data_IF_429515624885
#
_entry.id   IF_429515624885
#
_cell.length_a   1.000
_cell.length_b   1.000
_cell.length_c   1.000
_cell.angle_alpha   90.00
_cell.angle_beta   90.00
_cell.angle_gamma   90.00
#
_symmetry.space_group_name_H-M   'P 1'
#
loop_
_entity.id
_entity.type
_entity.pdbx_description
1 polymer ?
#
# COMPACT_ATOMS: atom_id res chain seq x y z
N UNK A 1 18.80 59.65 4.05
CA UNK A 1 18.32 60.04 2.12
C UNK A 1 18.53 58.14 1.81
N UNK A 2 17.98 58.29 1.43
CA UNK A 2 17.72 56.64 -0.12
C UNK A 2 17.02 55.60 0.16
N UNK A 3 15.91 55.34 0.11
CA UNK A 3 15.15 54.16 -0.07
C UNK A 3 15.90 53.29 -0.71
N UNK A 4 16.01 52.03 -0.75
CA UNK A 4 16.13 50.53 -1.75
C UNK A 4 14.84 49.84 -1.73
N UNK A 5 13.90 50.06 -2.74
CA UNK A 5 13.33 49.16 -2.81
C UNK A 5 13.11 47.96 -3.31
N UNK A 6 12.89 46.46 -2.40
CA UNK A 6 12.95 45.14 -3.13
C UNK A 6 11.55 44.71 -3.68
N UNK A 7 11.47 44.85 -4.74
CA UNK A 7 10.27 44.33 -5.38
C UNK A 7 10.94 42.99 -5.81
N UNK A 8 10.24 42.22 -6.15
CA UNK A 8 9.90 40.89 -7.46
C UNK A 8 11.14 40.00 -6.01
N UNK A 9 9.82 38.63 -5.71
CA UNK A 9 9.32 37.61 -6.82
C UNK A 9 8.19 36.36 -6.00
N UNK A 10 6.96 36.72 -6.13
CA UNK A 10 5.64 35.70 -6.30
C UNK A 10 5.51 34.86 -6.97
N UNK A 11 6.43 34.39 -7.87
CA UNK A 11 6.64 33.73 -8.85
C UNK A 11 6.65 32.11 -9.28
N UNK A 12 7.46 31.91 -8.21
CA UNK A 12 7.57 30.27 -8.07
C UNK A 12 7.41 29.73 -7.19
N UNK A 13 6.21 29.95 -6.38
CA UNK A 13 5.42 29.06 -5.28
C UNK A 13 4.21 28.21 -5.54
N UNK A 14 3.64 29.16 -6.25
CA UNK A 14 2.45 28.42 -7.12
C UNK A 14 2.40 26.97 -7.95
N UNK A 15 3.74 27.24 -8.84
CA UNK A 15 3.72 26.20 -10.17
C UNK A 15 4.75 24.61 -9.19
N UNK A 16 5.07 25.01 -8.25
CA UNK A 16 5.75 23.55 -7.60
C UNK A 16 4.25 22.95 -6.75
N UNK A 17 2.93 23.70 -6.13
CA UNK A 17 2.41 23.15 -5.66
C UNK A 17 0.85 22.43 -6.82
N UNK A 18 1.20 22.72 -7.50
CA UNK A 18 0.36 22.65 -8.60
C UNK A 18 1.08 21.11 -9.53
N UNK A 19 2.50 21.67 -9.67
CA UNK A 19 3.51 20.11 -10.10
C UNK A 19 2.99 18.85 -8.74
N UNK A 20 2.79 19.03 -7.48
CA UNK A 20 2.89 18.40 -6.40
C UNK A 20 1.14 17.62 -6.23
N UNK A 21 0.10 18.52 -5.90
CA UNK A 21 -1.10 18.19 -6.66
C UNK A 21 -1.52 17.36 -7.97
N UNK A 22 -0.78 17.81 -8.95
CA UNK A 22 -0.60 16.79 -10.64
C UNK A 22 -0.02 15.51 -10.66
N UNK A 23 1.02 15.32 -9.73
CA UNK A 23 1.44 13.77 -9.46
C UNK A 23 1.01 13.08 -8.01
N UNK A 24 -0.33 13.64 -7.59
CA UNK A 24 -1.01 12.89 -6.66
C UNK A 24 -2.07 12.16 -7.40
N UNK A 25 -2.85 12.89 -8.30
CA UNK A 25 -4.25 12.40 -9.01
C UNK A 25 -3.91 11.22 -9.88
N UNK A 26 -2.85 10.95 -10.23
CA UNK A 26 -2.73 10.30 -11.49
C UNK A 26 -1.96 8.85 -11.08
N UNK A 27 -0.94 8.88 -9.73
CA UNK A 27 -0.47 8.07 -8.90
C UNK A 27 -1.51 6.90 -8.75
N UNK A 28 -2.99 7.23 -8.50
CA UNK A 28 -4.18 6.22 -8.35
C UNK A 28 -4.24 5.64 -9.83
N UNK A 29 -3.92 5.87 -10.60
CA UNK A 29 -4.41 5.44 -12.06
C UNK A 29 -3.16 3.93 -11.66
N UNK A 30 -1.98 4.29 -11.64
CA UNK A 30 -1.19 3.38 -11.60
C UNK A 30 -1.21 2.21 -10.24
N UNK A 31 -2.13 2.72 -9.18
CA UNK A 31 -2.14 1.77 -8.09
C UNK A 31 -3.64 1.08 -8.45
N UNK A 32 -4.44 1.75 -9.46
CA UNK A 32 -5.90 1.30 -9.33
C UNK A 32 -5.75 0.25 -10.52
N UNK A 33 -4.94 0.61 -11.88
CA UNK A 33 -4.39 -0.44 -12.64
C UNK A 33 -3.52 -2.10 -11.88
N UNK A 34 -2.47 -1.46 -10.89
CA UNK A 34 -2.10 -2.87 -9.93
C UNK A 34 -2.64 -3.40 -8.97
N UNK A 35 -3.97 -2.90 -8.55
CA UNK A 35 -5.13 -3.40 -7.33
C UNK A 35 -5.56 -4.87 -8.28
N UNK A 36 -5.88 -3.66 -9.64
CA UNK A 36 -6.88 -4.76 -10.54
C UNK A 36 -6.21 -5.74 -11.24
N UNK A 37 -5.50 -5.96 -11.55
CA UNK A 37 -4.15 -6.55 -12.11
C UNK A 37 -4.25 -7.91 -10.84
N UNK A 38 -3.72 -7.19 -9.53
CA UNK A 38 -3.70 -8.04 -8.14
C UNK A 38 -5.23 -8.83 -8.27
N UNK A 39 -6.09 -8.30 -8.22
CA UNK A 39 -7.27 -8.98 -7.54
C UNK A 39 -7.88 -9.99 -8.50
N UNK A 40 -7.30 -9.37 -9.99
CA UNK A 40 -7.63 -10.60 -11.30
C UNK A 40 -7.05 -11.70 -11.14
N UNK A 41 -5.63 -11.70 -10.73
CA UNK A 41 -4.89 -13.03 -10.59
C UNK A 41 -5.16 -13.98 -8.95
N UNK A 42 -5.61 -12.89 -7.93
CA UNK A 42 -6.39 -13.66 -7.03
C UNK A 42 -7.37 -14.44 -7.20
N UNK A 43 -8.14 -14.12 -8.46
CA UNK A 43 -9.50 -14.96 -8.67
C UNK A 43 -9.20 -16.53 -8.96
N UNK A 44 -7.47 -16.82 -9.14
CA UNK A 44 -7.48 -17.96 -9.37
C UNK A 44 -7.43 -18.90 -8.31
N UNK A 45 -8.60 -19.68 -8.63
CA UNK A 45 -8.60 -20.83 -7.65
C UNK A 45 -10.20 -20.55 -6.99
N UNK A 46 -10.76 -19.83 -6.76
CA UNK A 46 -12.23 -19.78 -6.10
C UNK A 46 -13.54 -20.36 -6.82
N UNK A 47 -14.23 -20.98 -6.64
CA UNK A 47 -15.63 -21.58 -7.40
C UNK A 47 -16.23 -20.69 -8.59
N UNK A 48 -15.77 -19.44 -9.24
CA UNK A 48 -16.08 -18.55 -10.59
C UNK A 48 -15.44 -19.32 -11.71
N UNK A 49 -14.20 -20.36 -11.05
CA UNK A 49 -14.48 -21.07 -12.78
C UNK A 49 -15.28 -22.32 -13.45
N UNK A 50 -16.60 -21.71 -13.09
CA UNK A 50 -17.83 -22.77 -14.04
C UNK A 50 -18.18 -22.25 -15.11
N UNK A 51 -17.31 -20.63 -15.79
CA UNK A 51 -17.74 -20.17 -16.69
C UNK A 51 -16.94 -20.62 -17.64
N UNK A 52 -17.59 -20.94 -18.81
CA UNK A 52 -17.29 -21.20 -20.32
C UNK A 52 -16.68 -19.93 -20.37
N UNK A 53 -15.22 -19.48 -20.91
CA UNK A 53 -14.61 -17.99 -21.32
C UNK A 53 -14.56 -17.40 -20.28
N UNK A 54 -14.59 -17.03 -19.21
CA UNK A 54 -13.79 -16.25 -17.98
C UNK A 54 -12.66 -16.51 -17.73
N UNK A 55 -12.07 -17.45 -17.65
CA UNK A 55 -10.74 -17.19 -17.56
C UNK A 55 -9.61 -17.12 -18.61
N UNK A 56 -10.57 -17.37 -20.18
CA UNK A 56 -9.87 -16.65 -20.93
C UNK A 56 -10.14 -15.02 -21.30
N UNK A 57 -11.57 -14.58 -20.98
CA UNK A 57 -11.16 -12.78 -20.67
C UNK A 57 -10.62 -12.51 -19.52
N UNK A 58 -10.13 -13.23 -18.21
CA UNK A 58 -9.57 -12.86 -17.34
C UNK A 58 -7.71 -12.86 -17.90
N UNK A 59 -7.27 -13.49 -19.00
CA UNK A 59 -5.93 -14.17 -19.08
C UNK A 59 -6.00 -12.67 -20.43
N UNK A 60 -6.95 -12.61 -20.73
CA UNK A 60 -6.75 -11.44 -21.94
C UNK A 60 -6.14 -10.03 -21.22
N UNK A 61 -7.88 -9.67 -19.88
CA UNK A 61 -7.41 -8.52 -19.61
C UNK A 61 -5.68 -8.65 -18.58
N UNK A 62 -5.42 -9.15 -18.26
CA UNK A 62 -4.24 -9.05 -17.28
C UNK A 62 -3.08 -8.98 -18.26
N UNK A 63 -3.13 -9.84 -19.88
CA UNK A 63 -1.64 -9.33 -20.71
C UNK A 63 -2.31 -7.98 -21.51
N UNK A 64 -3.41 -7.47 -21.47
CA UNK A 64 -3.73 -5.94 -21.67
C UNK A 64 -3.30 -5.04 -20.93
N UNK A 65 -3.65 -5.64 -19.52
CA UNK A 65 -3.75 -4.42 -18.19
C UNK A 65 -1.83 -4.14 -17.97
N UNK A 66 -1.14 -4.88 -18.21
CA UNK A 66 0.07 -5.57 -18.05
C UNK A 66 1.32 -4.48 -19.27
N UNK A 67 0.62 -5.08 -20.78
CA UNK A 67 1.18 -3.79 -21.46
C UNK A 67 0.56 -2.67 -21.54
N UNK A 68 -0.50 -2.49 -20.78
CA UNK A 68 -0.62 -0.95 -20.70
C UNK A 68 0.08 -0.28 -19.56
N UNK A 69 0.26 -0.93 -18.97
CA UNK A 69 0.80 -0.72 -17.93
C UNK A 69 3.17 0.01 -18.28
N UNK A 70 3.43 -0.99 -18.68
CA UNK A 70 5.18 -0.60 -19.50
C UNK A 70 4.77 0.92 -20.14
N UNK A 71 3.99 1.21 -20.55
CA UNK A 71 3.64 2.55 -21.03
C UNK A 71 3.23 3.74 -19.95
N UNK A 72 3.05 3.23 -19.09
CA UNK A 72 1.96 4.21 -18.31
C UNK A 72 2.77 5.21 -17.89
N UNK A 73 4.38 5.12 -17.83
CA UNK A 73 5.21 6.00 -17.11
C UNK A 73 5.43 7.49 -18.15
N UNK A 74 5.68 6.58 -19.46
CA UNK A 74 5.86 7.93 -20.33
C UNK A 74 4.35 8.38 -21.10
N UNK A 75 3.60 8.06 -20.50
CA UNK A 75 2.45 8.86 -20.97
C UNK A 75 1.96 9.68 -19.97
N UNK A 76 2.37 9.46 -18.56
CA UNK A 76 1.87 9.84 -17.78
C UNK A 76 3.05 11.58 -17.86
N UNK A 77 4.17 11.46 -18.55
CA UNK A 77 5.22 12.15 -18.69
C UNK A 77 4.42 13.32 -20.03
N UNK A 78 3.86 12.99 -21.00
CA UNK A 78 3.35 12.89 -22.06
C UNK A 78 1.83 13.71 -22.46
N UNK A 79 1.39 13.61 -21.08
CA UNK A 79 0.22 14.20 -21.23
C UNK A 79 0.15 15.82 -20.81
N UNK A 80 1.03 16.21 -20.03
CA UNK A 80 1.23 17.35 -19.93
C UNK A 80 1.43 18.63 -20.98
N UNK A 81 2.19 17.86 -21.99
CA UNK A 81 2.61 18.31 -23.30
C UNK A 81 1.65 17.98 -24.29
N UNK A 82 1.09 16.91 -24.60
CA UNK A 82 -0.26 16.25 -25.35
C UNK A 82 -1.84 16.37 -24.64
N UNK A 83 -2.49 17.12 -25.04
CA UNK A 83 -4.07 16.62 -24.70
C UNK A 83 -4.76 15.52 -25.19
N UNK A 84 -4.43 14.55 -26.36
CA UNK A 84 -4.70 13.64 -26.73
C UNK A 84 -4.39 12.15 -25.51
N UNK A 85 -2.85 12.56 -25.15
CA UNK A 85 -2.55 11.15 -23.96
C UNK A 85 -3.42 11.49 -22.81
N UNK A 86 -3.21 12.76 -22.35
CA UNK A 86 -4.13 13.28 -21.25
C UNK A 86 -5.64 12.42 -21.13
N UNK A 87 -6.40 13.06 -22.06
CA UNK A 87 -7.59 11.93 -22.36
C UNK A 87 -7.71 10.67 -22.78
N UNK A 88 -6.62 10.12 -23.33
CA UNK A 88 -6.36 9.01 -23.43
C UNK A 88 -6.56 7.79 -22.07
N UNK A 89 -5.08 8.87 -20.78
CA UNK A 89 -5.42 8.69 -19.72
C UNK A 89 -6.58 8.34 -18.69
N UNK A 90 -7.00 9.27 -18.93
CA UNK A 90 -8.62 9.58 -18.33
C UNK A 90 -9.59 8.49 -18.49
N UNK A 91 -9.77 7.92 -20.09
CA UNK A 91 -10.41 6.90 -20.66
C UNK A 91 -9.73 5.23 -20.04
N UNK A 92 -8.97 5.52 -19.80
CA UNK A 92 -7.81 4.24 -18.96
C UNK A 92 -8.23 4.29 -17.66
N UNK A 93 -7.84 5.57 -16.80
CA UNK A 93 -8.50 5.36 -14.82
C UNK A 93 -9.74 4.72 -15.10
N UNK A 94 -11.20 5.57 -16.11
CA UNK A 94 -12.21 5.04 -16.43
C UNK A 94 -12.38 3.81 -16.16
N UNK A 95 -11.88 3.17 -17.27
CA UNK A 95 -12.01 1.49 -17.14
C UNK A 95 -11.70 0.90 -16.55
N UNK A 96 -10.34 1.17 -15.83
CA UNK A 96 -10.20 0.23 -14.80
C UNK A 96 -10.69 0.50 -13.09
N UNK A 97 -11.18 1.65 -13.30
CA UNK A 97 -12.13 1.70 -11.92
C UNK A 97 -13.12 0.70 -12.17
N UNK A 98 -13.59 0.90 -13.35
CA UNK A 98 -15.10 0.49 -13.53
C UNK A 98 -15.14 -1.62 -13.58
N UNK A 99 -13.41 -1.83 -13.67
CA UNK A 99 -13.43 -3.16 -13.31
C UNK A 99 -13.17 -3.30 -12.20
N UNK A 100 -12.60 -2.50 -11.39
CA UNK A 100 -12.24 -2.73 -10.00
C UNK A 100 -13.66 -2.68 -9.27
N UNK A 101 -14.69 -2.30 -9.45
CA UNK A 101 -16.13 -2.26 -8.81
C UNK A 101 -16.36 -3.89 -9.77
N UNK A 102 -15.87 -4.34 -10.68
CA UNK A 102 -16.64 -5.10 -11.05
C UNK A 102 -15.98 -6.50 -10.01
N UNK A 103 -14.93 -6.51 -9.93
CA UNK A 103 -13.93 -7.66 -9.38
C UNK A 103 -14.15 -7.71 -7.53
N UNK A 104 -14.52 -6.04 -6.80
CA UNK A 104 -15.52 -6.24 -5.61
C UNK A 104 -16.21 -6.92 -5.60
N UNK A 105 -17.15 -6.64 -6.36
CA UNK A 105 -18.14 -7.55 -6.75
C UNK A 105 -18.20 -8.81 -6.62
N UNK A 106 -17.67 -9.68 -7.66
CA UNK A 106 -16.99 -10.99 -7.36
C UNK A 106 -16.55 -11.24 -6.11
N UNK A 107 -15.61 -10.58 -5.34
CA UNK A 107 -14.88 -11.13 -4.60
C UNK A 107 -16.46 -10.93 -2.84
N UNK A 108 -17.15 -9.96 -3.04
CA UNK A 108 -18.32 -9.61 -2.25
C UNK A 108 -19.05 -11.05 -1.91
N UNK A 109 -19.47 -11.39 -3.12
CA UNK A 109 -20.33 -12.83 -3.43
C UNK A 109 -19.76 -13.98 -3.05
N UNK A 110 -18.19 -14.09 -3.65
CA UNK A 110 -17.14 -15.39 -3.26
C UNK A 110 -17.35 -15.66 -1.63
N UNK A 111 -17.57 -14.67 -0.84
CA UNK A 111 -17.43 -14.65 0.59
C UNK A 111 -18.82 -14.80 1.12
N UNK A 112 -19.93 -14.22 0.43
CA UNK A 112 -21.21 -15.28 1.06
C UNK A 112 -21.63 -16.41 0.51
N UNK A 113 -20.94 -16.83 0.07
CA UNK A 113 -21.38 -18.46 -0.43
C UNK A 113 -20.69 -18.90 0.65
N UNK A 114 -19.41 -18.76 1.54
CA UNK A 114 -18.74 -19.17 2.64
C UNK A 114 -19.21 -18.94 4.00
N UNK A 115 -20.16 -17.98 4.17
CA UNK A 115 -20.91 -17.49 4.98
C UNK A 115 -22.67 -18.32 5.26
N UNK A 116 -22.78 -19.12 4.35
CA UNK A 116 -24.17 -19.84 4.20
C UNK A 116 -23.66 -21.21 4.42
N UNK A 117 -23.31 -21.90 5.86
CA UNK A 117 -22.59 -22.82 5.90
C UNK A 117 -23.62 -24.18 5.11
N UNK A 118 -22.85 -24.76 4.66
CA UNK A 118 -22.80 -26.24 3.83
C UNK A 118 -21.47 -27.24 4.33
N UNK A 119 -21.00 -27.46 5.10
CA UNK A 119 -20.16 -28.34 5.68
C UNK A 119 -20.67 -29.66 5.12
N UNK A 120 -20.64 -29.85 3.70
CA UNK A 120 -20.82 -31.21 3.34
C UNK A 120 -20.11 -31.32 2.03
N UNK A 121 -19.86 -32.85 2.00
CA UNK A 121 -18.93 -33.03 0.82
C UNK A 121 -19.15 -33.02 -0.35
N UNK A 122 -18.09 -32.16 -1.21
CA UNK A 122 -17.89 -32.21 -2.52
C UNK A 122 -19.37 -32.83 -3.65
N UNK A 123 -20.24 -32.20 -3.97
CA UNK A 123 -21.28 -32.02 -4.84
C UNK A 123 -21.54 -30.84 -5.50
N UNK A 124 -21.31 -30.63 -6.55
CA UNK A 124 -21.49 -29.78 -7.52
C UNK A 124 -23.15 -29.07 -8.01
N UNK A 125 -23.65 -28.86 -6.90
CA UNK A 125 -25.33 -28.53 -7.02
C UNK A 125 -25.75 -27.56 -6.43
N UNK A 126 -25.08 -26.82 -5.24
CA UNK A 126 -24.83 -25.43 -4.89
C UNK A 126 -24.53 -24.07 -6.23
N UNK A 127 -24.02 -24.49 -7.23
CA UNK A 127 -23.94 -23.66 -8.04
C UNK A 127 -24.49 -23.26 -9.15
N UNK A 128 -25.54 -24.02 -9.01
CA UNK A 128 -26.85 -23.80 -10.12
C UNK A 128 -28.21 -23.69 -9.61
N UNK A 129 -28.14 -22.48 -8.59
CA UNK A 129 -29.20 -21.50 -8.04
C UNK A 129 -29.95 -20.76 -9.43
N UNK A 130 -30.68 -20.48 -9.46
CA UNK A 130 -30.69 -19.40 -10.55
C UNK A 130 -30.58 -18.25 -10.45
N UNK A 131 -30.55 -17.48 -9.20
CA UNK A 131 -29.88 -16.56 -8.44
C UNK A 131 -28.54 -16.46 -9.12
N UNK A 132 -27.78 -17.12 -8.42
CA UNK A 132 -25.99 -17.33 -8.82
C UNK A 132 -26.25 -17.53 -10.07
N UNK A 133 -26.85 -18.30 -10.80
CA UNK A 133 -26.83 -18.08 -12.56
C UNK A 133 -26.90 -16.81 -13.28
N UNK A 134 -27.98 -16.44 -12.81
CA UNK A 134 -28.35 -15.06 -13.26
C UNK A 134 -27.48 -13.42 -12.81
N UNK A 135 -26.85 -13.68 -11.54
CA UNK A 135 -25.66 -12.73 -11.43
C UNK A 135 -24.70 -13.12 -11.96
N UNK A 136 -24.59 -14.85 -11.87
CA UNK A 136 -23.00 -14.69 -13.39
C UNK A 136 -23.12 -14.44 -13.99
N UNK A 137 -24.08 -14.88 -15.03
CA UNK A 137 -24.02 -13.97 -16.60
C UNK A 137 -24.12 -12.45 -16.58
N UNK A 138 -24.73 -11.96 -15.53
CA UNK A 138 -24.68 -10.55 -15.26
C UNK A 138 -23.14 -9.89 -15.42
N UNK A 139 -22.54 -10.34 -14.48
CA UNK A 139 -20.55 -10.36 -14.20
C UNK A 139 -20.10 -10.56 -15.74
N UNK A 140 -20.74 -11.65 -16.21
CA UNK A 140 -19.80 -12.29 -17.28
C UNK A 140 -19.66 -11.11 -18.47
N UNK A 141 -21.42 -10.76 -18.57
CA UNK A 141 -21.64 -9.96 -19.46
C UNK A 141 -21.09 -8.53 -19.75
N UNK A 142 -20.70 -8.01 -18.10
CA UNK A 142 -20.05 -6.62 -18.00
C UNK A 142 -18.64 -6.97 -17.90
N UNK A 143 -17.59 -8.42 -17.43
CA UNK A 143 -16.75 -8.16 -17.80
C UNK A 143 -16.13 -8.12 -19.03
N UNK A 144 -17.07 -8.98 -20.16
CA UNK A 144 -16.94 -8.88 -21.57
C UNK A 144 -16.90 -7.20 -22.03
N UNK A 145 -17.99 -6.23 -21.36
CA UNK A 145 -18.15 -5.58 -21.76
C UNK A 145 -16.70 -4.26 -21.81
N UNK A 146 -16.32 -4.32 -20.66
CA UNK A 146 -15.32 -3.77 -19.77
C UNK A 146 -14.09 -4.59 -20.40
N UNK A 147 -13.79 -5.39 -20.99
CA UNK A 147 -12.42 -5.69 -22.03
C UNK A 147 -11.88 -5.38 -22.98
N UNK A 148 -13.60 -5.48 -24.01
CA UNK A 148 -13.85 -4.63 -25.63
C UNK A 148 -13.51 -3.27 -24.83
N UNK A 149 -13.81 -2.32 -24.37
CA UNK A 149 -13.40 -0.91 -24.04
C UNK A 149 -11.73 -0.99 -23.83
N UNK A 150 -11.72 -1.63 -23.07
CA UNK A 150 -9.86 -1.40 -22.61
C UNK A 150 -9.13 -2.12 -23.71
N UNK A 151 -9.14 -3.43 -24.60
CA UNK A 151 -8.68 -3.39 -26.11
C UNK A 151 -8.78 -2.27 -26.83
N UNK A 152 -10.05 -1.51 -26.98
CA UNK A 152 -9.61 -0.08 -27.82
C UNK A 152 -9.19 1.01 -26.99
N UNK A 153 -8.95 1.02 -25.35
CA UNK A 153 -7.89 1.96 -25.27
C UNK A 153 -7.15 1.66 -25.28
N UNK A 154 -6.63 -0.01 -25.27
CA UNK A 154 -4.82 -0.40 -25.48
C UNK A 154 -4.43 0.26 -27.03
N UNK A 155 -5.71 -0.30 -28.15
CA UNK A 155 -4.94 0.25 -29.35
C UNK A 155 -5.22 1.67 -29.92
N UNK A 156 -6.01 2.64 -29.18
CA UNK A 156 -5.64 3.94 -28.92
C UNK A 156 -4.34 4.15 -28.66
N UNK A 157 -3.16 3.53 -27.98
CA UNK A 157 -1.93 3.89 -27.43
C UNK A 157 -1.27 3.65 -28.73
N UNK A 158 -1.40 2.84 -29.61
CA UNK A 158 -0.77 2.97 -30.66
C UNK A 158 -0.22 4.02 -31.58
N UNK A 159 -1.06 4.91 -31.15
CA UNK A 159 -1.22 6.71 -32.22
C UNK A 159 -0.13 7.30 -31.23
N UNK A 160 0.32 7.49 -30.36
CA UNK A 160 0.55 8.13 -29.15
C UNK A 160 2.44 7.91 -29.25
N UNK A 161 2.59 6.80 -29.97
CA UNK A 161 4.26 6.51 -29.76
C UNK A 161 5.01 6.53 -28.37
N UNK A 162 4.25 6.05 -27.66
CA UNK A 162 4.91 5.76 -26.56
C UNK A 162 5.91 4.72 -26.14
N UNK A 163 6.38 4.85 -25.49
CA UNK A 163 7.93 4.56 -25.18
C UNK A 163 7.84 3.05 -24.29
N UNK A 164 8.08 2.01 -24.52
CA UNK A 164 7.96 0.91 -22.98
C UNK A 164 9.16 1.56 -22.94
N UNK A 165 8.91 1.76 -21.06
CA UNK A 165 9.94 2.05 -20.34
C UNK A 165 10.43 0.79 -19.80
N UNK A 166 11.65 -0.21 -20.22
CA UNK A 166 11.98 -1.17 -20.35
C UNK A 166 13.15 -0.91 -19.31
N UNK A 167 12.90 -0.02 -18.29
CA UNK A 167 14.70 0.29 -17.34
C UNK A 167 13.97 -0.24 -16.43
N UNK A 168 14.72 -1.71 -16.10
CA UNK A 168 14.77 -2.69 -15.06
C UNK A 168 15.38 -1.55 -13.86
N UNK A 169 14.29 -1.22 -13.49
CA UNK A 169 14.41 -0.26 -11.64
C UNK A 169 14.97 -0.72 -10.98
N UNK A 170 15.80 -0.98 -10.38
CA UNK A 170 16.31 -1.97 -9.28
C UNK A 170 16.24 -1.04 -8.00
N UNK A 171 14.82 -1.37 -7.20
CA UNK A 171 14.76 -0.24 -6.37
C UNK A 171 13.42 -0.02 -5.89
N UNK A 172 12.91 0.76 -4.85
CA UNK A 172 11.88 0.80 -4.70
C UNK A 172 11.32 2.18 -5.37
N UNK A 173 10.25 2.62 -5.78
CA UNK A 173 10.08 3.53 -6.75
C UNK A 173 9.64 5.05 -5.51
N UNK A 174 10.34 6.20 -6.12
CA UNK A 174 10.65 6.87 -5.04
C UNK A 174 9.34 7.30 -4.06
N UNK A 175 8.61 7.26 -5.09
CA UNK A 175 7.01 7.24 -4.51
C UNK A 175 6.31 6.47 -3.59
N UNK A 176 6.74 5.20 -3.38
CA UNK A 176 6.22 4.56 -2.25
C UNK A 176 7.68 4.05 -1.02
N UNK A 177 8.63 4.71 -1.02
CA UNK A 177 9.40 5.07 -0.22
C UNK A 177 8.69 5.47 0.74
N UNK A 178 8.82 4.58 1.82
CA UNK A 178 8.58 5.53 3.27
C UNK A 178 9.92 5.74 4.39
N UNK A 179 9.80 6.36 4.79
CA UNK A 179 11.02 6.83 6.16
C UNK A 179 10.33 6.68 7.50
N UNK A 180 11.11 6.45 8.20
CA UNK A 180 11.02 6.47 10.02
C UNK A 180 10.34 7.83 10.04
N UNK A 181 10.61 8.91 9.03
CA UNK A 181 10.03 10.27 9.72
C UNK A 181 8.19 10.62 9.39
N UNK A 182 8.23 11.13 10.92
CA UNK A 182 6.79 11.44 11.16
C UNK A 182 6.34 12.76 10.45
N UNK A 183 5.75 12.66 9.06
CA UNK A 183 5.47 13.97 8.40
C UNK A 183 4.18 14.64 8.56
N UNK A 184 3.47 14.04 9.32
CA UNK A 184 2.34 14.54 9.82
C UNK A 184 2.79 15.14 11.19
N UNK A 185 1.61 16.87 11.54
CA UNK A 185 2.46 17.63 12.56
C UNK A 185 1.33 16.83 13.83
N UNK A 186 0.53 16.14 13.84
CA UNK A 186 -0.39 15.54 14.80
C UNK A 186 -0.98 13.86 13.91
N UNK A 187 -1.26 12.81 14.68
CA UNK A 187 -2.18 11.79 14.53
C UNK A 187 -2.99 11.72 15.81
N UNK A 188 -4.21 10.92 15.10
CA UNK A 188 -5.45 10.99 15.78
C UNK A 188 -6.22 9.24 16.11
N UNK A 189 -6.32 9.00 17.22
CA UNK A 189 -6.98 7.52 17.31
C UNK A 189 -6.19 7.00 17.54
N UNK A 190 -4.72 6.77 17.59
CA UNK A 190 -3.57 5.57 17.46
C UNK A 190 -2.96 5.57 18.95
N UNK A 191 -3.29 6.37 20.01
CA UNK A 191 -2.60 6.09 21.16
C UNK A 191 -2.44 4.71 21.53
N UNK A 192 -3.52 4.26 21.52
CA UNK A 192 -4.11 2.74 22.19
C UNK A 192 -3.34 1.43 21.83
N UNK A 193 -3.17 1.92 20.64
CA UNK A 193 -2.22 0.97 19.23
C UNK A 193 -0.97 1.26 19.86
N UNK A 194 -0.40 2.13 20.10
CA UNK A 194 1.08 2.55 20.16
C UNK A 194 1.24 1.58 21.17
N UNK A 195 0.93 1.91 22.26
CA UNK A 195 1.02 1.85 23.58
C UNK A 195 0.69 -0.03 23.70
N UNK A 196 0.01 -0.53 23.36
CA UNK A 196 -0.17 -1.69 23.12
C UNK A 196 1.08 -2.80 22.45
N UNK A 197 1.58 -2.63 21.40
CA UNK A 197 2.66 -2.67 21.00
C UNK A 197 4.01 -2.44 21.35
N UNK A 198 4.30 -1.23 21.75
CA UNK A 198 5.20 -1.06 22.72
C UNK A 198 5.76 -1.71 23.71
N UNK A 199 4.21 -2.04 24.52
CA UNK A 199 4.24 -2.96 25.70
C UNK A 199 5.31 -3.67 25.39
N UNK A 200 4.48 -4.55 24.54
CA UNK A 200 4.87 -6.03 23.95
C UNK A 200 6.25 -5.98 23.41
N UNK A 201 6.77 -5.02 22.81
CA UNK A 201 8.06 -4.44 22.05
C UNK A 201 9.25 -4.32 23.40
N UNK A 202 8.77 -3.61 24.45
CA UNK A 202 9.74 -3.16 25.20
C UNK A 202 9.99 -4.71 26.36
N UNK A 203 8.90 -5.24 26.23
CA UNK A 203 8.53 -6.39 27.72
C UNK A 203 8.74 -7.91 26.73
N UNK A 204 7.44 -8.01 26.87
CA UNK A 204 6.68 -9.59 26.47
C UNK A 204 7.96 -10.26 25.32
N UNK A 205 8.59 -9.30 24.21
CA UNK A 205 8.63 -9.80 23.00
C UNK A 205 10.13 -10.54 23.52
N UNK A 206 11.23 -9.91 24.78
CA UNK A 206 12.49 -10.37 25.59
C UNK A 206 12.21 -12.02 25.85
N UNK A 207 10.61 -12.54 26.36
CA UNK A 207 10.69 -13.32 26.38
C UNK A 207 10.29 -14.63 25.67
N UNK A 208 10.26 -14.53 24.84
CA UNK A 208 10.28 -14.94 23.24
C UNK A 208 11.87 -15.54 23.37
N UNK A 209 12.01 -17.26 22.99
CA UNK A 209 12.79 -17.67 22.56
C UNK A 209 13.65 -17.77 20.97
N UNK A 210 12.34 -17.41 20.05
CA UNK A 210 12.82 -16.86 18.79
C UNK A 210 12.91 -15.74 18.67
N UNK A 211 13.25 -14.91 17.48
CA UNK A 211 13.47 -13.60 17.11
C UNK A 211 11.92 -12.93 16.64
N UNK A 212 11.35 -12.50 17.78
CA UNK A 212 10.14 -11.74 17.53
C UNK A 212 9.78 -11.06 16.67
N UNK A 213 8.69 -11.47 15.59
CA UNK A 213 8.18 -10.42 14.48
C UNK A 213 6.77 -10.36 14.69
N UNK A 214 6.56 -9.30 14.37
CA UNK A 214 5.46 -8.59 15.24
C UNK A 214 4.76 -7.86 13.53
N UNK A 215 3.92 -8.43 13.05
CA UNK A 215 2.98 -8.37 11.68
C UNK A 215 1.66 -7.00 12.64
N UNK A 216 2.00 -6.32 11.63
CA UNK A 216 0.72 -5.10 11.76
C UNK A 216 0.31 -5.16 10.11
N UNK A 217 -1.39 -5.10 10.21
CA UNK A 217 -2.12 -6.18 9.26
C UNK A 217 -2.98 -5.20 8.95
N UNK A 218 -4.04 -4.87 7.94
CA UNK A 218 -5.05 -4.10 7.68
C UNK A 218 -5.48 -3.56 6.20
N UNK A 219 -6.04 -3.08 5.47
CA UNK A 219 -6.50 -2.57 4.65
C UNK A 219 -5.61 -1.47 4.08
N UNK A 220 -5.52 -0.78 3.35
CA UNK A 220 -4.90 0.08 2.56
C UNK A 220 -4.98 1.45 3.04
N UNK A 221 -4.47 3.06 3.29
CA UNK A 221 -5.12 3.79 4.13
C UNK A 221 -5.46 4.04 5.31
N UNK A 222 -5.23 2.81 6.12
CA UNK A 222 -5.52 2.77 7.46
C UNK A 222 -4.29 3.38 8.49
N UNK A 223 -3.33 3.92 7.61
CA UNK A 223 -1.97 4.10 8.66
C UNK A 223 -1.03 3.58 9.05
N UNK A 224 -1.00 1.99 8.67
CA UNK A 224 -0.13 1.54 8.81
C UNK A 224 1.08 1.73 9.52
N UNK A 225 1.61 2.41 7.88
CA UNK A 225 3.09 3.24 7.99
C UNK A 225 3.19 3.99 9.11
N UNK A 226 1.87 4.80 9.44
CA UNK A 226 1.92 5.83 10.79
C UNK A 226 1.92 5.38 11.94
N UNK A 227 1.46 4.07 12.20
CA UNK A 227 1.58 3.63 13.07
C UNK A 227 2.52 3.30 13.86
N UNK A 228 3.72 2.51 12.74
CA UNK A 228 4.75 2.06 12.67
C UNK A 228 5.65 3.20 12.81
N UNK A 229 5.50 4.48 12.14
CA UNK A 229 6.52 5.50 12.76
C UNK A 229 6.64 6.07 13.67
N UNK A 230 4.72 6.20 14.84
CA UNK A 230 4.75 6.69 15.85
C UNK A 230 5.36 5.80 17.02
N UNK A 231 5.44 4.15 16.72
CA UNK A 231 6.33 3.42 17.57
C UNK A 231 7.63 3.45 17.45
N UNK A 232 8.01 3.75 16.14
CA UNK A 232 9.24 3.54 15.76
C UNK A 232 10.18 4.87 16.88
N UNK A 233 9.46 6.13 17.06
CA UNK A 233 9.80 6.95 17.46
C UNK A 233 9.41 7.63 18.88
N UNK A 234 8.69 6.61 19.72
CA UNK A 234 8.25 6.17 20.67
C UNK A 234 9.49 6.17 21.90
N UNK A 235 9.21 7.19 22.88
CA UNK A 235 10.64 7.22 23.67
C UNK A 235 10.99 6.15 24.58
N UNK A 236 10.04 4.73 25.15
CA UNK A 236 10.35 3.73 25.17
C UNK A 236 10.77 3.12 24.54
N UNK A 237 10.66 3.14 22.86
CA UNK A 237 11.52 2.08 21.96
C UNK A 237 12.90 3.16 21.68
N UNK A 238 12.63 4.24 21.87
CA UNK A 238 14.78 4.67 22.07
C UNK A 238 15.28 4.35 23.53
N UNK A 239 14.80 4.68 23.89
CA UNK A 239 15.64 3.67 25.56
C UNK A 239 15.64 2.64 25.46
N UNK A 240 14.95 1.60 24.89
CA UNK A 240 15.01 -0.25 25.19
C UNK A 240 16.26 -0.45 23.91
N UNK A 241 15.73 -0.24 22.37
CA UNK A 241 17.05 -0.38 21.63
C UNK A 241 17.92 0.39 20.98
N UNK A 242 18.96 -0.45 21.10
CA UNK A 242 20.22 0.54 20.50
C UNK A 242 20.72 1.00 19.39
N UNK A 243 19.70 -0.08 18.42
CA UNK A 243 19.58 0.31 16.99
C UNK A 243 18.28 0.28 16.67
N UNK A 244 17.93 1.39 15.67
CA UNK A 244 16.71 1.02 15.17
C UNK A 244 16.85 1.11 13.69
N UNK A 245 16.23 0.46 12.71
CA UNK A 245 16.50 0.08 11.99
C UNK A 245 14.99 0.46 11.07
N UNK A 246 14.79 1.25 9.84
CA UNK A 246 13.75 1.50 9.04
C UNK A 246 13.64 0.47 7.64
N UNK A 247 13.44 -0.41 6.59
CA UNK A 247 13.41 -0.60 5.68
C UNK A 247 12.15 -0.50 4.88
N UNK A 248 11.79 0.19 3.78
CA UNK A 248 10.37 0.22 2.90
C UNK A 248 10.69 -1.36 1.77
N UNK A 249 9.87 -2.03 1.94
CA UNK A 249 9.53 -2.93 1.15
C UNK A 249 9.16 -2.89 -0.26
N UNK A 250 9.63 -3.18 -1.41
CA UNK A 250 9.54 -3.16 -2.67
C UNK A 250 8.39 -4.26 -2.63
N UNK A 251 7.61 -4.30 -3.92
CA UNK A 251 7.00 -5.81 -4.21
C UNK A 251 8.19 -7.19 -4.63
N UNK A 252 9.28 -6.27 -5.51
CA UNK A 252 10.60 -6.96 -5.03
C UNK A 252 11.32 -7.49 -3.57
N UNK A 253 11.04 -8.44 -3.12
CA UNK A 253 11.36 -9.03 -1.41
C UNK A 253 12.96 -10.10 -2.29
N UNK A 254 13.92 -9.07 -2.34
CA UNK A 254 15.07 -9.76 -2.70
C UNK A 254 15.74 -9.99 -0.95
N UNK A 255 16.42 -11.08 -0.88
CA UNK A 255 17.26 -11.58 0.28
C UNK A 255 18.64 -10.38 0.12
N UNK A 256 19.17 -10.37 -1.41
CA UNK A 256 20.51 -9.25 -1.82
C UNK A 256 20.16 -8.02 -0.88
N UNK A 257 18.94 -7.33 -1.47
CA UNK A 257 18.54 -6.11 -1.66
C UNK A 257 18.33 -5.88 0.13
N UNK A 258 17.63 -6.65 0.37
CA UNK A 258 17.16 -6.51 2.18
C UNK A 258 17.83 -6.24 2.86
N UNK A 259 19.52 -7.14 2.46
CA UNK A 259 20.63 -6.91 3.48
C UNK A 259 20.92 -6.21 2.89
N UNK A 260 21.49 -5.32 2.21
CA UNK A 260 21.88 -4.29 1.27
C UNK A 260 21.55 -3.09 2.27
N UNK A 261 19.91 -3.13 2.14
CA UNK A 261 19.62 -2.18 2.93
C UNK A 261 19.69 -1.86 4.71
N UNK A 262 19.12 -2.76 4.75
CA UNK A 262 19.45 -2.78 6.33
C UNK A 262 20.98 -2.47 6.76
N UNK A 263 22.09 -2.95 6.19
CA UNK A 263 23.34 -2.70 6.41
C UNK A 263 23.34 -1.03 6.33
N UNK A 264 22.84 -0.59 5.30
CA UNK A 264 23.00 1.00 5.19
C UNK A 264 22.42 1.72 6.31
N UNK A 265 21.14 1.27 6.55
CA UNK A 265 19.93 1.83 7.73
C UNK A 265 21.30 1.68 8.61
N UNK A 266 21.84 0.86 8.87
CA UNK A 266 22.60 0.48 10.31
C UNK A 266 23.72 1.27 10.35
N UNK A 267 24.49 1.34 9.47
CA UNK A 267 26.13 2.42 8.97
C UNK A 267 25.61 3.46 8.80
N UNK A 268 24.83 3.97 8.38
CA UNK A 268 24.80 4.98 8.01
C UNK A 268 25.36 5.34 6.91
N UNK A 269 25.90 4.74 5.73
CA UNK A 269 26.96 5.02 4.77
C UNK A 269 26.32 4.04 3.60
N UNK A 270 26.82 4.27 2.39
CA UNK A 270 26.69 3.44 0.72
C UNK A 270 27.71 1.92 1.27
N UNK A 271 26.28 0.87 1.35
CA UNK A 271 27.17 -0.49 0.68
C UNK A 271 27.96 -0.67 -0.55
N UNK A 272 28.49 -0.82 -1.23
CA UNK A 272 29.04 -1.37 -2.19
C UNK A 272 28.42 -2.55 -2.86
N UNK A 273 28.19 -2.65 -3.61
CA UNK A 273 27.86 -3.91 -4.46
C UNK A 273 28.43 -4.97 -4.37
N UNK A 274 28.43 -5.70 -3.16
CA UNK A 274 29.20 -6.72 -2.91
C UNK A 274 28.13 -7.97 -3.37
N UNK A 275 29.27 -9.40 -3.38
CA UNK A 275 27.84 -10.47 -3.91
C UNK A 275 27.08 -11.18 -2.22
N UNK A 276 26.75 -11.90 -2.33
CA UNK A 276 25.50 -12.06 -1.27
C UNK A 276 26.48 -12.33 0.42
N UNK A 277 27.82 -13.63 0.22
CA UNK A 277 28.33 -13.82 1.27
C UNK A 277 28.81 -12.73 2.23
N UNK A 278 30.05 -12.05 1.45
CA UNK A 278 30.18 -10.71 2.15
C UNK A 278 28.92 -9.86 2.71
N UNK A 279 27.94 -9.63 2.15
CA UNK A 279 26.85 -8.98 2.64
C UNK A 279 26.57 -9.62 4.06
N UNK A 280 26.66 -11.01 4.01
CA UNK A 280 25.56 -11.44 5.08
C UNK A 280 26.93 -11.19 6.33
N UNK A 281 27.96 -11.55 5.84
CA UNK A 281 28.92 -11.53 7.27
C UNK A 281 28.76 -10.02 7.81
N UNK A 282 29.06 -9.04 7.09
CA UNK A 282 28.44 -7.54 7.15
C UNK A 282 27.28 -7.50 7.76
N UNK A 283 26.72 -7.95 7.18
CA UNK A 283 25.32 -7.84 7.95
C UNK A 283 25.12 -8.29 9.87
N UNK A 284 25.83 -9.33 9.93
CA UNK A 284 25.75 -10.05 11.47
C UNK A 284 27.13 -8.54 11.86
N UNK A 285 27.80 -8.49 11.21
CA UNK A 285 29.02 -7.88 11.65
C UNK A 285 28.61 -6.50 12.75
N UNK A 286 27.73 -6.16 11.64
CA UNK A 286 26.81 -4.83 12.38
C UNK A 286 25.63 -4.98 13.07
N UNK A 287 24.91 -5.86 13.14
CA UNK A 287 23.93 -6.26 14.13
C UNK A 287 23.98 -7.18 15.34
N UNK A 288 25.14 -8.16 15.29
CA UNK A 288 25.39 -9.21 16.51
C UNK A 288 25.82 -8.19 17.64
N UNK A 289 25.07 -9.02 18.65
CA UNK A 289 25.42 -8.40 20.10
C UNK A 289 24.59 -7.02 20.40
N UNK A 290 23.78 -6.28 19.59
CA UNK A 290 23.36 -5.19 19.63
C UNK A 290 21.82 -5.61 20.03
N UNK A 291 20.78 -5.07 20.62
CA UNK A 291 19.60 -5.26 20.86
C UNK A 291 18.98 -4.08 19.65
N UNK A 292 17.98 -4.50 18.47
CA UNK A 292 17.80 -3.79 17.66
C UNK A 292 16.67 -3.95 17.38
N UNK A 293 15.40 -2.39 16.76
CA UNK A 293 14.61 -2.73 16.13
C UNK A 293 14.70 -2.68 14.68
N UNK A 294 14.07 -3.70 14.11
CA UNK A 294 13.75 -3.40 13.03
C UNK A 294 12.86 -3.00 11.84
N UNK A 295 12.14 -2.31 11.47
CA UNK A 295 10.91 -2.38 10.54
C UNK A 295 10.77 -2.82 8.97
N UNK A 296 9.91 -3.43 8.66
CA UNK A 296 9.89 -3.54 7.48
C UNK A 296 8.68 -3.57 7.25
N UNK A 297 8.69 -1.92 5.92
CA UNK A 297 7.61 -1.20 5.87
C UNK A 297 6.85 -1.59 4.58
N UNK A 298 5.46 -2.42 4.09
CA UNK A 298 4.82 -2.65 3.13
C UNK A 298 5.49 -3.24 2.50
N UNK A 299 5.30 -5.04 3.12
CA UNK A 299 5.71 -6.01 2.74
C UNK A 299 4.58 -6.96 1.75
N UNK A 300 4.34 -7.05 0.68
CA UNK A 300 4.16 -8.08 -0.32
C UNK A 300 4.38 -9.18 -0.48
N UNK A 301 5.48 -9.70 -0.15
CA UNK A 301 6.03 -11.03 -0.75
C UNK A 301 5.55 -12.05 0.37
N UNK A 302 5.12 -12.92 -0.28
CA UNK A 302 4.54 -14.11 -0.03
C UNK A 302 5.51 -15.55 0.07
N UNK A 303 7.05 -15.34 -0.53
CA UNK A 303 7.90 -15.88 -0.88
C UNK A 303 8.83 -16.10 0.41
N UNK A 304 8.16 -17.13 1.02
CA UNK A 304 8.63 -17.96 2.51
C UNK A 304 10.26 -18.32 2.86
N UNK A 305 10.39 -18.72 1.50
CA UNK A 305 11.96 -19.54 1.84
C UNK A 305 13.12 -18.09 1.67
N UNK A 306 12.92 -17.26 1.12
CA UNK A 306 13.37 -15.85 1.49
C UNK A 306 13.47 -14.79 2.45
N UNK A 307 12.19 -14.98 2.94
CA UNK A 307 11.74 -14.62 4.03
C UNK A 307 12.66 -15.45 5.53
N UNK A 308 13.13 -16.85 5.43
CA UNK A 308 13.50 -17.72 6.32
C UNK A 308 15.08 -17.49 6.07
N UNK A 309 15.08 -17.20 4.81
CA UNK A 309 16.89 -17.03 4.55
C UNK A 309 17.15 -15.53 5.14
N UNK A 310 15.89 -14.68 5.49
CA UNK A 310 16.41 -13.32 5.76
C UNK A 310 16.54 -13.21 7.62
N UNK A 311 15.23 -13.89 7.66
CA UNK A 311 14.71 -14.19 9.36
C UNK A 311 16.23 -14.49 10.00
N UNK A 312 17.10 -15.71 9.32
CA UNK A 312 18.22 -16.44 10.13
C UNK A 312 19.40 -15.67 9.91
N UNK A 313 19.44 -14.60 9.04
CA UNK A 313 20.64 -13.79 9.31
C UNK A 313 20.54 -12.65 10.47
N UNK A 314 19.17 -12.07 10.58
CA UNK A 314 18.63 -11.52 11.81
C UNK A 314 18.90 -11.80 13.14
N UNK A 315 18.51 -13.25 13.34
CA UNK A 315 18.67 -14.12 14.52
C UNK A 315 20.10 -13.82 15.13
N UNK A 316 20.88 -12.68 14.58
CA UNK A 316 22.56 -12.67 15.61
C UNK A 316 22.17 -11.71 16.78
N UNK A 317 21.30 -11.13 16.60
CA UNK A 317 20.63 -9.84 17.76
C UNK A 317 21.29 -10.56 18.46
N UNK A 318 21.08 -9.31 19.59
CA UNK A 318 21.19 -9.40 21.58
C UNK A 318 19.27 -10.04 21.74
N UNK A 319 19.07 -10.26 22.87
CA UNK A 319 17.91 -10.65 23.93
C UNK A 319 17.26 -9.23 23.36
N UNK A 320 15.81 -9.62 23.47
CA UNK A 320 15.25 -8.50 23.56
C UNK A 320 14.72 -7.39 21.90
N UNK A 321 15.99 -8.04 21.13
CA UNK A 321 15.45 -7.51 20.06
C UNK A 321 13.98 -8.25 18.92
N UNK A 322 13.65 -7.09 18.09
CA UNK A 322 12.73 -7.62 17.84
C UNK A 322 12.44 -6.92 16.54
N UNK A 323 11.44 -7.67 15.28
CA UNK A 323 11.41 -7.40 13.92
C UNK A 323 9.73 -6.92 14.09
N UNK A 324 9.41 -5.21 13.08
CA UNK A 324 8.04 -4.99 13.10
C UNK A 324 7.77 -4.95 11.95
N UNK A 325 6.40 -5.66 11.12
CA UNK A 325 6.39 -5.93 9.88
C UNK A 325 4.67 -4.79 9.65
N UNK A 326 4.88 -4.21 8.42
CA UNK A 326 3.65 -3.76 8.27
C UNK A 326 3.18 -4.51 6.64
N UNK A 327 1.45 -5.29 6.74
CA UNK A 327 1.34 -5.49 5.62
C UNK A 327 -0.49 -4.99 4.93
N UNK A 328 -0.55 -5.48 4.15
CA UNK A 328 -1.90 -5.41 3.76
C UNK A 328 -2.41 -6.82 3.89
N UNK A 329 -1.37 -7.90 3.38
CA UNK A 329 -1.99 -8.85 3.05
C UNK A 329 -1.92 -10.36 4.41
N UNK A 330 -2.98 -10.56 4.82
CA UNK A 330 -2.99 -11.90 5.99
C UNK A 330 -1.99 -13.06 6.00
N UNK A 331 -2.20 -13.37 4.41
CA UNK A 331 -1.12 -14.22 4.09
C UNK A 331 0.35 -13.79 4.43
N UNK A 332 0.80 -13.03 4.19
CA UNK A 332 2.50 -12.93 4.48
C UNK A 332 2.27 -12.09 5.91
N UNK A 333 1.37 -11.92 6.65
CA UNK A 333 1.60 -11.51 8.13
C UNK A 333 1.86 -13.28 8.51
N UNK A 334 1.07 -14.33 8.24
CA UNK A 334 0.82 -15.61 8.77
C UNK A 334 2.61 -15.86 8.40
N UNK A 335 3.25 -15.82 7.44
CA UNK A 335 4.38 -16.50 6.88
C UNK A 335 5.41 -15.24 7.41
N UNK A 336 5.75 -14.14 7.76
CA UNK A 336 6.69 -13.56 8.29
C UNK A 336 6.44 -13.59 10.28
N UNK A 337 5.09 -14.07 10.93
CA UNK A 337 5.01 -13.44 12.31
C UNK A 337 5.50 -14.61 13.12
N UNK A 338 6.31 -14.34 13.96
CA UNK A 338 6.03 -15.22 15.39
C UNK A 338 5.31 -15.08 16.21
N UNK A 339 4.33 -14.14 16.27
CA UNK A 339 2.79 -13.69 17.29
C UNK A 339 2.40 -13.23 16.67
N UNK A 340 0.68 -13.63 17.25
CA UNK A 340 -0.17 -12.84 16.37
C UNK A 340 -0.51 -11.99 15.91
N UNK A 341 -0.67 -11.45 14.44
CA UNK A 341 -0.84 -10.08 13.90
C UNK A 341 -1.39 -9.30 14.70
N UNK A 342 -1.30 -8.24 14.70
CA UNK A 342 -2.01 -7.18 15.13
C UNK A 342 -3.04 -6.28 14.04
N UNK A 343 -4.32 -6.68 13.89
CA UNK A 343 -4.96 -6.32 13.00
C UNK A 343 -5.51 -4.69 13.27
N UNK A 344 -5.44 -3.64 12.78
CA UNK A 344 -5.28 -2.11 12.45
C UNK A 344 -6.34 -2.15 11.74
N UNK A 345 -7.76 -1.62 13.48
CA UNK A 345 -9.07 -0.86 13.31
C UNK A 345 -9.08 0.34 12.13
N UNK A 346 -10.26 0.34 12.25
CA UNK A 346 -10.89 1.62 11.47
C UNK A 346 -10.99 2.47 12.63
N UNK A 347 -10.62 4.08 12.40
CA UNK A 347 -10.54 5.45 13.25
C UNK A 347 -11.86 5.00 14.00
N UNK A 348 -12.43 5.61 15.32
CA UNK A 348 -13.59 6.15 15.28
C UNK A 348 -14.37 7.21 14.64
N UNK A 349 -15.29 8.05 14.65
CA UNK A 349 -15.93 8.68 14.25
C UNK A 349 -15.61 9.79 14.53
N UNK A 350 -15.20 9.70 15.88
CA UNK A 350 -14.81 11.78 16.42
C UNK A 350 -13.43 11.56 15.98
N UNK A 351 -12.47 10.86 15.94
CA UNK A 351 -11.04 10.46 15.39
C UNK A 351 -10.48 11.42 13.85
N UNK A 352 -11.77 10.76 13.75
CA UNK A 352 -11.71 10.78 12.00
C UNK A 352 -12.42 11.64 11.52
N UNK A 353 -13.73 12.33 12.56
CA UNK A 353 -13.39 13.99 12.70
C UNK A 353 -12.49 14.84 12.93
N UNK A 354 -11.72 14.51 13.85
CA UNK A 354 -10.90 15.46 14.17
C UNK A 354 -9.88 15.45 13.12
N UNK A 355 -9.33 14.27 12.99
CA UNK A 355 -8.63 14.47 11.57
C UNK A 355 -9.06 14.82 10.14
N UNK A 356 -10.52 15.22 9.70
CA UNK A 356 -10.71 15.94 8.83
C UNK A 356 -11.11 17.04 8.82
N UNK A 357 -11.42 17.66 10.21
CA UNK A 357 -11.61 19.20 10.66
C UNK A 357 -10.38 19.69 10.78
N UNK A 358 -9.14 18.97 11.02
CA UNK A 358 -7.57 19.83 11.05
C UNK A 358 -7.25 19.87 9.31
N UNK A 359 -7.41 19.36 8.25
CA UNK A 359 -7.44 19.53 6.91
C UNK A 359 -8.17 20.55 6.37
N UNK A 360 -9.60 19.97 6.99
CA UNK A 360 -10.61 21.34 6.30
C UNK A 360 -10.67 22.87 6.71
N UNK A 361 -10.52 22.61 7.93
CA UNK A 361 -10.42 23.91 8.74
C UNK A 361 -9.43 24.38 9.45
N UNK A 362 -8.34 25.15 8.76
CA UNK A 362 -7.12 25.47 9.08
C UNK A 362 -7.11 25.96 10.81
N UNK A 363 -5.91 26.26 11.13
CA UNK A 363 -5.94 26.39 12.87
C UNK A 363 -6.86 27.30 13.22
N UNK A 364 -6.70 28.39 12.70
CA UNK A 364 -7.30 29.76 12.67
C UNK A 364 -8.77 30.24 12.01
N UNK A 365 -9.46 29.07 11.13
CA UNK A 365 -10.77 29.48 10.90
C UNK A 365 -11.78 29.33 12.23
N UNK A 366 -13.17 30.26 11.96
CA UNK A 366 -13.91 30.34 12.31
C UNK A 366 -15.30 29.12 12.40
N UNK A 367 -15.85 27.60 12.83
CA UNK A 367 -16.26 26.70 12.66
C UNK A 367 -17.86 27.41 12.53
N UNK A 368 -18.11 27.63 11.19
CA UNK A 368 -19.34 27.50 10.72
C UNK A 368 -20.20 26.20 11.11
N UNK A 369 -21.15 26.37 11.82
CA UNK A 369 -22.29 24.96 12.07
C UNK A 369 -22.88 24.53 10.71
N UNK A 370 -23.42 25.31 10.08
CA UNK A 370 -23.41 24.21 8.71
C UNK A 370 -22.48 23.57 7.86
N UNK A 371 -21.11 24.34 8.41
CA UNK A 371 -20.04 23.65 7.30
C UNK A 371 -19.91 22.69 8.43
N UNK A 372 -19.74 22.40 9.83
CA UNK A 372 -19.67 21.07 10.79
C UNK A 372 -20.70 20.11 10.34
N UNK A 373 -21.81 20.36 10.20
CA UNK A 373 -22.89 19.36 9.94
C UNK A 373 -22.58 19.02 8.62
N UNK A 374 -22.07 19.10 7.36
CA UNK A 374 -21.18 18.81 6.61
C UNK A 374 -20.37 18.02 6.81
N UNK A 375 -19.65 18.24 6.76
CA UNK A 375 -17.90 17.53 6.66
C UNK A 375 -18.47 16.11 7.92
N UNK A 376 -19.26 16.28 8.54
CA UNK A 376 -19.59 15.07 10.13
C UNK A 376 -20.21 14.19 8.66
N UNK A 377 -21.19 15.04 8.23
CA UNK A 377 -21.99 13.79 7.07
C UNK A 377 -21.16 12.90 6.15
N UNK A 378 -19.90 14.16 5.66
CA UNK A 378 -18.77 13.47 4.70
C UNK A 378 -17.64 12.33 5.77
N UNK A 379 -17.61 12.84 6.91
CA UNK A 379 -16.75 12.17 7.36
C UNK A 379 -17.43 10.46 7.94
N UNK A 380 -18.87 10.69 7.94
CA UNK A 380 -19.50 9.23 8.04
C UNK A 380 -19.82 7.94 6.80
N UNK A 381 -19.33 9.21 5.98
CA UNK A 381 -18.89 8.15 4.39
C UNK A 381 -17.67 8.00 4.42
N UNK A 382 -16.60 8.43 4.85
CA UNK A 382 -15.17 7.91 5.25
C UNK A 382 -15.13 6.83 5.68
N UNK A 383 -16.35 6.09 6.28
CA UNK A 383 -15.89 4.72 7.12
C UNK A 383 -14.77 4.35 7.95
N UNK A 384 -13.97 5.67 8.43
CA UNK A 384 -13.21 5.53 9.72
C UNK A 384 -11.92 5.41 8.81
N UNK A 385 -11.74 5.48 7.68
CA UNK A 385 -10.31 5.57 6.79
C UNK A 385 -9.99 6.38 6.75
N UNK A 386 -8.46 6.94 7.70
CA UNK A 386 -7.55 8.06 7.65
C UNK A 386 -7.48 8.76 6.33
N UNK A 387 -7.06 7.90 5.59
CA UNK A 387 -6.96 8.31 3.97
C UNK A 387 -8.24 9.13 3.32
N UNK A 388 -9.12 8.70 3.46
CA UNK A 388 -10.23 9.49 2.83
C UNK A 388 -10.63 10.53 3.66
N UNK A 389 -10.55 10.56 4.75
CA UNK A 389 -11.10 11.79 5.33
C UNK A 389 -9.98 13.09 5.31
N UNK A 390 -9.09 12.48 5.28
CA UNK A 390 -7.58 13.45 4.82
C UNK A 390 -7.78 13.91 3.64
N UNK A 391 -8.43 12.72 2.51
CA UNK A 391 -8.25 13.25 1.34
C UNK A 391 -9.29 14.36 0.84
N UNK A 392 -10.65 14.20 1.66
CA UNK A 392 -11.59 14.62 1.30
C UNK A 392 -11.54 16.04 2.39
N UNK A 393 -11.06 16.39 3.44
CA UNK A 393 -10.81 17.60 4.36
C UNK A 393 -9.87 18.53 3.47
N UNK A 394 -8.92 17.78 2.67
CA UNK A 394 -7.94 18.92 1.84
C UNK A 394 -8.61 19.10 0.36
N UNK A 395 -9.97 19.43 -0.24
CA UNK A 395 -11.32 19.76 -1.05
C UNK A 395 -11.40 20.51 -0.60
#
# INVERSE_FOLDING_TARGET
MLSIDIISVPFLKHTTLLQFHRVRIWKMAEAVLEAAVGSLISLFGNEVGLFLDFDQIKGRLVSLLTTVKATLEDAEKKQFTNPAVKDWLLKLKDAVLVLDDILDECAYEALGLENQGAKVQSSCLSSFHPKHVVFRYKIAKRMERIRERLEEIAEERTKFHLIETTLERTGVPEWRQTTSYITQPQVYGREKDVDKIVDFLVGDASHLEDLPVYPIVGLGGLGKTTLAQLIFNHERIATHFELKLWACVSEDFSLKRMTKAIIEAASRSACGDLDLEPLQRKLQDVLQRKRYLLVLDDVWDDEQENWQKLKSLLACGAKGTSILVTTRLPTVAAIMGTVPPYELSMLSNDDCWELFKHRAFGPDEVEQEKLVAIGKEIVKKCGGVPLAAKALGGL
#
